data_IF_003613592318
#
_entry.id   IF_003613592318
#
_cell.length_a   1.000
_cell.length_b   1.000
_cell.length_c   1.000
_cell.angle_alpha   90.00
_cell.angle_beta   90.00
_cell.angle_gamma   90.00
#
_symmetry.space_group_name_H-M   'P 1'
#
loop_
_entity.id
_entity.type
_entity.pdbx_description
1 polymer ?
#
# COMPACT_ATOMS: atom_id res chain seq x y z
N UNK A 1 -4.27 19.89 1.74
CA UNK A 1 -3.05 19.07 1.61
C UNK A 1 -3.31 17.46 1.30
N UNK A 2 -2.34 16.68 0.51
CA UNK A 2 -2.57 15.38 0.57
C UNK A 2 -2.62 14.76 1.87
N UNK A 3 -1.96 14.93 3.23
CA UNK A 3 -1.93 14.46 4.40
C UNK A 3 -2.86 14.45 4.83
N UNK A 4 -3.63 13.27 5.46
CA UNK A 4 -4.69 13.06 6.34
C UNK A 4 -4.35 12.06 7.42
N UNK A 5 -4.88 12.66 8.47
CA UNK A 5 -4.47 12.10 9.69
C UNK A 5 -6.21 11.46 10.31
N UNK A 6 -6.08 10.28 10.76
CA UNK A 6 -7.46 9.75 10.71
C UNK A 6 -7.73 9.55 12.17
N UNK A 7 -9.00 8.84 13.00
CA UNK A 7 -9.34 8.93 14.47
C UNK A 7 -8.48 8.48 15.33
N UNK A 8 -7.27 7.45 14.18
CA UNK A 8 -6.66 6.57 15.00
C UNK A 8 -5.03 7.10 14.96
N UNK A 9 -5.28 7.35 14.85
CA UNK A 9 -3.67 9.27 14.70
C UNK A 9 -2.66 8.38 13.55
N UNK A 10 -3.12 7.71 12.45
CA UNK A 10 -2.50 7.02 11.17
C UNK A 10 -2.37 8.61 10.83
N UNK A 11 -0.97 8.50 9.82
CA UNK A 11 -0.63 9.59 8.90
C UNK A 11 -0.56 8.85 7.56
N UNK A 12 -1.35 9.38 6.25
CA UNK A 12 -1.67 8.84 5.46
C UNK A 12 -1.46 9.73 4.54
N UNK A 13 -0.68 9.59 3.34
CA UNK A 13 -0.64 10.51 2.16
C UNK A 13 -1.42 10.24 1.38
N UNK A 14 -2.54 10.83 0.85
CA UNK A 14 -3.39 10.45 -0.18
C UNK A 14 -3.03 10.88 -1.55
N UNK A 15 -3.27 9.87 -2.39
CA UNK A 15 -2.89 10.14 -3.94
C UNK A 15 -4.14 11.28 -4.61
N UNK A 16 -5.58 11.00 -3.76
CA UNK A 16 -6.46 11.42 -4.30
C UNK A 16 -7.00 12.34 -3.16
N UNK A 17 -7.33 13.47 -2.89
CA UNK A 17 -8.11 14.02 -1.87
C UNK A 17 -10.05 14.17 -2.07
N UNK A 18 -10.37 13.59 -1.33
CA UNK A 18 -11.60 12.60 -1.32
C UNK A 18 -12.14 13.41 0.12
N UNK A 19 -13.30 13.41 0.30
CA UNK A 19 -14.41 13.30 1.37
C UNK A 19 -13.73 12.00 2.28
N UNK A 20 -14.13 10.85 1.68
CA UNK A 20 -13.68 9.69 2.10
C UNK A 20 -12.25 9.05 1.70
N UNK A 21 -11.46 8.62 2.10
CA UNK A 21 -9.47 8.58 1.94
C UNK A 21 -9.98 7.19 1.29
N UNK A 22 -8.71 6.87 0.43
CA UNK A 22 -9.32 5.77 -0.67
C UNK A 22 -7.68 4.35 0.49
N UNK A 23 -6.84 5.31 0.44
CA UNK A 23 -5.57 4.93 0.96
C UNK A 23 -5.07 4.03 -0.28
N UNK A 24 -4.91 4.69 -1.13
CA UNK A 24 -3.79 3.58 -2.56
C UNK A 24 -2.80 3.61 -1.77
N UNK A 25 -2.04 1.87 -1.83
CA UNK A 25 -0.95 1.19 -1.48
C UNK A 25 0.11 1.80 -1.79
N UNK A 26 0.06 1.67 -3.74
CA UNK A 26 1.53 2.44 -4.40
C UNK A 26 1.69 3.30 -3.82
N UNK A 27 0.73 4.30 -4.23
CA UNK A 27 0.59 5.53 -4.17
C UNK A 27 1.24 6.33 -3.19
N UNK A 28 0.86 5.70 -1.63
CA UNK A 28 1.08 5.51 -0.46
C UNK A 28 2.63 5.51 0.05
N UNK A 29 3.27 4.38 -0.61
CA UNK A 29 4.43 3.87 -0.22
C UNK A 29 5.71 5.37 -1.09
N UNK A 30 5.08 5.59 -2.14
CA UNK A 30 6.12 6.39 -3.16
C UNK A 30 5.86 7.59 -2.88
N UNK A 31 5.21 7.83 -2.10
CA UNK A 31 5.46 9.17 -1.51
C UNK A 31 5.73 9.32 -0.04
N UNK A 32 6.16 8.18 0.42
CA UNK A 32 6.90 7.43 1.44
C UNK A 32 8.34 7.96 1.17
N UNK A 33 8.59 7.55 0.03
CA UNK A 33 9.84 7.24 -0.68
C UNK A 33 10.52 8.89 -1.08
N UNK A 34 9.51 10.18 -1.67
CA UNK A 34 9.63 11.24 -1.35
C UNK A 34 9.78 11.99 -0.25
N UNK A 35 9.44 11.56 0.51
CA UNK A 35 9.47 12.08 2.25
C UNK A 35 11.05 11.42 2.62
N UNK A 36 11.21 10.53 2.41
CA UNK A 36 12.46 9.96 2.80
C UNK A 36 13.83 10.68 2.30
N UNK A 37 13.34 10.76 0.29
CA UNK A 37 14.48 11.54 0.03
C UNK A 37 14.39 13.12 0.70
N UNK A 38 13.30 13.49 1.02
CA UNK A 38 13.61 15.29 1.25
C UNK A 38 14.44 15.06 2.63
N UNK A 39 14.41 14.21 3.48
CA UNK A 39 14.50 13.57 4.89
C UNK A 39 16.31 13.44 4.98
N UNK A 40 16.43 12.56 3.87
CA UNK A 40 17.82 12.07 3.73
C UNK A 40 18.80 13.29 2.52
N UNK A 41 18.82 13.98 1.79
CA UNK A 41 19.05 15.11 0.77
C UNK A 41 18.96 16.50 1.22
N UNK A 42 18.04 16.64 2.07
CA UNK A 42 18.02 18.22 2.40
C UNK A 42 17.62 18.26 3.73
N UNK A 43 18.24 17.38 4.98
CA UNK A 43 18.59 16.70 6.38
C UNK A 43 17.59 17.37 6.86
N UNK A 44 16.11 17.70 6.52
CA UNK A 44 14.73 17.88 6.78
C UNK A 44 14.14 16.92 8.47
N UNK A 45 14.59 17.53 9.35
CA UNK A 45 13.66 16.75 10.59
C UNK A 45 12.37 17.09 10.56
N UNK A 46 11.72 17.43 9.97
CA UNK A 46 9.87 17.42 9.69
C UNK A 46 10.03 15.77 8.61
N UNK A 47 10.29 16.35 7.51
CA UNK A 47 10.28 15.31 6.54
C UNK A 47 10.58 13.62 7.55
N UNK A 48 11.89 13.60 8.26
CA UNK A 48 12.09 12.69 9.33
C UNK A 48 11.02 12.20 9.95
N UNK A 49 10.19 12.99 10.87
CA UNK A 49 9.11 12.79 11.59
C UNK A 49 8.49 12.44 10.67
N UNK A 50 7.62 12.79 10.01
CA UNK A 50 6.72 12.63 9.05
C UNK A 50 7.36 11.40 8.40
N UNK A 51 8.04 10.76 8.15
CA UNK A 51 8.51 9.33 7.35
C UNK A 51 8.47 8.18 8.58
N UNK A 52 8.72 8.47 9.66
CA UNK A 52 8.61 7.72 10.61
C UNK A 52 7.31 7.01 10.95
N UNK A 53 6.30 8.39 10.72
CA UNK A 53 4.80 8.38 11.68
C UNK A 53 4.18 7.57 10.24
N UNK A 54 4.54 8.02 8.66
CA UNK A 54 3.79 7.19 7.71
C UNK A 54 4.10 6.13 7.66
N UNK A 55 5.38 5.23 7.90
CA UNK A 55 6.29 4.09 7.86
C UNK A 55 5.29 3.69 9.10
N UNK A 56 4.86 3.33 10.58
CA UNK A 56 3.97 2.82 11.61
C UNK A 56 2.92 2.89 11.17
N UNK A 57 2.09 3.76 10.07
CA UNK A 57 0.53 3.64 9.40
C UNK A 57 0.67 2.79 8.79
N UNK A 58 1.63 2.74 8.27
CA UNK A 58 1.89 1.38 6.78
C UNK A 58 2.45 0.63 7.30
N UNK A 59 2.76 -0.60 8.33
CA UNK A 59 3.02 -1.50 9.08
C UNK A 59 1.98 -1.99 10.33
N UNK A 60 1.35 -0.90 10.41
CA UNK A 60 0.26 -1.15 11.41
C UNK A 60 -1.32 -1.73 10.42
N UNK A 61 -1.64 -1.36 9.55
CA UNK A 61 -2.34 -1.15 8.47
C UNK A 61 -2.18 -2.14 6.92
N UNK A 62 -0.84 -2.65 6.88
CA UNK A 62 -0.32 -3.57 6.00
C UNK A 62 -1.60 -4.92 5.86
N UNK A 63 -1.58 -5.14 6.50
CA UNK A 63 -2.82 -6.76 6.87
C UNK A 63 -4.06 -6.66 6.31
N UNK A 64 -4.25 -5.12 6.53
CA UNK A 64 -5.78 -4.44 5.58
C UNK A 64 -5.93 -4.80 4.13
N UNK A 65 -4.57 -4.66 3.47
CA UNK A 65 -4.41 -5.30 2.27
C UNK A 65 -4.06 -6.61 1.63
N UNK A 66 -4.15 -7.47 2.84
CA UNK A 66 -3.93 -8.52 2.45
C UNK A 66 -5.28 -9.42 2.51
N UNK A 67 -5.74 -9.76 1.14
CA UNK A 67 -7.13 -10.43 0.74
C UNK A 67 -6.72 -12.20 0.99
N UNK A 68 -5.95 -12.79 1.33
CA UNK A 68 -5.47 -13.80 1.90
C UNK A 68 -5.02 -15.01 0.97
N UNK A 69 -4.99 -14.38 -0.60
CA UNK A 69 -4.70 -14.88 -1.82
C UNK A 69 -3.96 -13.23 -2.87
N UNK A 70 -4.06 -12.73 -2.28
CA UNK A 70 -3.86 -10.78 -3.52
C UNK A 70 -3.62 -10.30 -2.87
N UNK A 71 -3.11 -9.12 -3.10
CA UNK A 71 -3.35 -7.80 -2.43
C UNK A 71 -4.43 -6.90 -2.98
N UNK A 72 -4.61 -5.91 -1.91
CA UNK A 72 -5.51 -5.27 -2.32
C UNK A 72 -4.59 -3.61 -2.78
N UNK A 73 -5.72 -3.00 -3.52
CA UNK A 73 -5.14 -1.77 -4.94
C UNK A 73 -5.48 -0.35 -3.62
N UNK A 74 -6.34 -0.81 -3.16
CA UNK A 74 -6.79 0.29 -1.77
C UNK A 74 -7.40 -0.02 -0.87
N UNK A 75 -8.14 0.63 -0.21
CA UNK A 75 -9.14 0.61 1.05
C UNK A 75 -10.53 1.13 0.94
N UNK A 76 -10.69 1.60 -0.01
CA UNK A 76 -12.15 2.05 -0.66
C UNK A 76 -13.18 1.41 0.65
N UNK A 77 -14.17 2.09 0.87
CA UNK A 77 -15.25 1.04 1.74
C UNK A 77 -16.54 0.77 0.45
N UNK A 78 -16.02 -0.15 -0.53
CA UNK A 78 -17.19 -0.62 -1.14
C UNK A 78 -17.27 -2.30 -1.27
N UNK A 79 -18.42 -2.52 -1.73
CA UNK A 79 -18.81 -3.78 -1.14
C UNK A 79 -17.64 -4.71 -1.38
N UNK A 80 -17.46 -4.68 -2.68
CA UNK A 80 -16.18 -5.47 -3.26
C UNK A 80 -15.06 -4.68 -3.13
N UNK A 81 -14.35 -5.38 -2.25
CA UNK A 81 -12.92 -5.08 -2.05
C UNK A 81 -12.03 -4.68 -3.66
N UNK A 82 -11.87 -3.65 -3.92
CA UNK A 82 -10.47 -3.17 -5.43
C UNK A 82 -9.39 -4.29 -5.66
N UNK A 83 -9.37 -5.32 -5.57
CA UNK A 83 -7.91 -5.87 -5.64
C UNK A 83 -6.98 -5.41 -6.95
N UNK A 84 -5.78 -5.63 -6.58
CA UNK A 84 -5.15 -4.83 -7.50
C UNK A 84 -4.28 -5.82 -8.97
N UNK A 85 -4.43 -5.62 -9.79
CA UNK A 85 -4.15 -6.22 -10.83
C UNK A 85 -2.91 -6.65 -10.68
N UNK A 86 -2.64 -7.53 -11.88
CA UNK A 86 -0.93 -8.48 -11.80
C UNK A 86 -0.05 -7.62 -11.58
N UNK A 87 0.30 -6.71 -12.06
CA UNK A 87 1.20 -5.27 -12.46
C UNK A 87 1.21 -4.84 -10.76
N UNK A 88 0.18 -4.32 -10.43
CA UNK A 88 0.23 -3.50 -9.23
C UNK A 88 0.59 -4.32 -8.09
N UNK A 89 0.04 -5.62 -7.78
CA UNK A 89 0.50 -6.51 -7.12
C UNK A 89 2.21 -6.77 -7.07
N UNK A 90 2.80 -7.18 -8.09
CA UNK A 90 4.23 -7.16 -8.39
C UNK A 90 4.44 -5.85 -8.17
N UNK A 91 4.57 -4.75 -8.42
CA UNK A 91 4.93 -3.27 -7.63
C UNK A 91 4.75 -3.41 -6.74
N UNK A 92 3.79 -3.92 -5.60
CA UNK A 92 3.32 -3.69 -4.15
C UNK A 92 4.72 -4.38 -3.42
N UNK A 93 5.08 -6.03 -4.00
CA UNK A 93 6.00 -6.74 -3.90
C UNK A 93 7.16 -5.94 -3.19
N UNK A 94 7.79 -5.27 -4.73
CA UNK A 94 9.03 -4.83 -5.15
C UNK A 94 8.93 -3.40 -3.89
N UNK A 95 7.78 -2.62 -3.90
CA UNK A 95 8.16 -1.32 -3.13
C UNK A 95 8.14 -2.08 -1.46
N UNK A 96 7.58 -3.19 -1.43
CA UNK A 96 7.82 -3.67 -0.09
C UNK A 96 9.19 -4.31 0.53
N UNK A 97 9.44 -4.79 -0.46
CA UNK A 97 11.04 -5.18 -0.28
C UNK A 97 12.00 -4.20 -0.61
N UNK A 98 12.08 -2.64 -0.85
CA UNK A 98 12.53 -1.17 -0.59
C UNK A 98 12.37 -1.38 0.73
N UNK A 99 11.09 -0.60 1.14
CA UNK A 99 10.40 -0.65 2.49
C UNK A 99 10.94 -1.21 3.47
N UNK A 100 11.44 -2.61 3.37
CA UNK A 100 12.17 -3.83 4.07
C UNK A 100 13.60 -2.89 4.16
N UNK A 101 14.36 -2.63 3.44
CA UNK A 101 15.84 -2.31 2.90
C UNK A 101 16.04 -1.05 3.51
N UNK A 102 14.92 -0.20 3.62
CA UNK A 102 14.53 1.57 4.10
C UNK A 102 15.05 1.40 5.45
N UNK A 103 13.90 0.57 6.09
CA UNK A 103 13.54 0.59 7.94
C UNK A 103 13.97 -0.26 8.22
N UNK A 104 14.50 -1.63 7.66
CA UNK A 104 14.81 -2.83 8.32
C UNK A 104 13.72 -3.62 9.02
N UNK A 105 12.33 -3.15 9.20
CA UNK A 105 11.05 -3.98 9.22
C UNK A 105 10.70 -5.09 8.70
N UNK A 106 10.82 -5.99 10.04
CA UNK A 106 10.89 -7.42 9.34
C UNK A 106 8.88 -7.31 8.69
N UNK A 107 8.46 -6.74 9.16
CA UNK A 107 6.72 -6.74 8.81
C UNK A 107 6.68 -7.07 7.25
N UNK A 108 7.46 -5.35 6.43
CA UNK A 108 7.44 -5.31 4.88
C UNK A 108 7.99 -6.69 4.41
N UNK A 109 9.22 -7.08 5.11
CA UNK A 109 9.96 -8.50 4.26
C UNK A 109 8.80 -9.96 4.54
N UNK A 110 7.47 -10.12 5.56
CA UNK A 110 6.77 -11.01 5.27
C UNK A 110 5.83 -10.88 4.52
N UNK A 111 5.04 -9.66 4.12
CA UNK A 111 4.43 -9.41 3.22
C UNK A 111 4.75 -9.51 1.75
N UNK A 112 5.96 -8.93 1.93
CA UNK A 112 6.63 -9.39 0.54
C UNK A 112 6.32 -10.69 -0.31
N UNK A 113 6.97 -11.26 0.97
CA UNK A 113 7.28 -12.64 0.56
C UNK A 113 5.89 -13.43 0.21
N UNK A 114 5.14 -13.42 1.23
CA UNK A 114 3.55 -13.80 1.17
C UNK A 114 3.52 -13.52 -0.40
N UNK A 115 3.10 -12.61 -0.11
CA UNK A 115 2.42 -11.86 -1.91
C UNK A 115 3.22 -12.52 -2.63
N UNK A 116 4.62 -12.52 -2.57
CA UNK A 116 5.18 -13.29 -4.19
C UNK A 116 4.78 -14.57 -4.04
N UNK A 117 4.19 -15.75 -2.75
CA UNK A 117 4.00 -16.70 -3.32
C UNK A 117 2.63 -16.59 -3.46
N UNK A 118 1.88 -15.98 -3.46
CA UNK A 118 -0.02 -15.91 -4.05
C UNK A 118 0.76 -15.71 -5.33
N UNK A 119 1.35 -14.39 -5.98
CA UNK A 119 1.74 -14.39 -7.15
C UNK A 119 2.00 -15.86 -8.05
N UNK A 120 3.00 -16.36 -7.53
CA UNK A 120 3.43 -17.62 -8.16
C UNK A 120 2.34 -18.94 -8.59
N UNK A 121 1.37 -18.90 -7.45
CA UNK A 121 -0.12 -19.51 -7.17
C UNK A 121 -0.81 -19.27 -8.57
N UNK A 122 -1.13 -20.40 -9.35
CA UNK A 122 -1.98 -19.56 -10.73
C UNK A 122 -3.33 -19.93 -10.27
N UNK A 123 -3.72 -20.81 -9.50
CA UNK A 123 -5.27 -20.36 -9.18
C UNK A 123 -5.61 -18.95 -8.60
N UNK A 124 -4.71 -18.49 -7.57
CA UNK A 124 -4.77 -17.08 -6.90
C UNK A 124 -4.84 -16.43 -7.93
N UNK A 125 -4.02 -15.94 -8.90
CA UNK A 125 -3.68 -15.43 -10.52
C UNK A 125 -5.17 -15.42 -11.04
N UNK A 126 -5.90 -16.30 -11.52
CA UNK A 126 -6.86 -16.17 -12.44
C UNK A 126 -7.97 -15.98 -11.28
N UNK A 127 -7.68 -16.11 -10.36
CA UNK A 127 -9.04 -15.68 -9.19
C UNK A 127 -8.87 -14.44 -9.16
N UNK A 128 -7.82 -13.05 -9.25
CA UNK A 128 -7.66 -12.27 -9.43
C UNK A 128 -8.08 -11.08 -9.89
N UNK A 129 -7.48 -12.42 -11.61
CA UNK A 129 -8.29 -11.53 -12.64
C UNK A 129 -9.89 -11.44 -12.90
N UNK A 130 -10.81 -12.69 -12.50
CA UNK A 130 -12.09 -12.60 -12.02
C UNK A 130 -12.13 -11.17 -11.16
N UNK A 131 -11.60 -11.35 -10.24
CA UNK A 131 -12.58 -10.83 -9.27
C UNK A 131 -12.33 -8.95 -9.94
N UNK A 132 -10.82 -9.08 -10.31
CA UNK A 132 -10.62 -7.49 -11.36
C UNK A 132 -11.76 -7.25 -11.88
N UNK A 133 -12.12 -8.49 -13.37
CA UNK A 133 -12.91 -8.06 -14.21
C UNK A 133 -14.38 -7.67 -13.73
N UNK A 134 -14.84 -8.31 -12.46
CA UNK A 134 -16.41 -8.16 -12.07
C UNK A 134 -15.79 -7.01 -10.92
N UNK A 135 -15.30 -7.07 -10.74
CA UNK A 135 -14.73 -5.04 -10.37
C UNK A 135 -15.38 -3.90 -10.79
N UNK A 136 -14.50 -4.10 -12.21
CA UNK A 136 -15.19 -3.11 -13.12
C UNK A 136 -16.15 -2.87 -14.00
N UNK A 137 -16.88 -4.38 -14.08
CA UNK A 137 -18.53 -4.58 -14.56
C UNK A 137 -19.41 -3.97 -13.16
N UNK A 138 -19.22 -3.69 -12.46
CA UNK A 138 -19.73 -3.22 -10.89
C UNK A 138 -19.37 -2.09 -10.74
N UNK A 139 -18.73 -1.43 -11.12
CA UNK A 139 -18.21 0.09 -10.68
C UNK A 139 -17.55 1.07 -11.92
N UNK A 140 -17.62 0.33 -13.11
CA UNK A 140 -16.88 1.21 -14.47
C UNK A 140 -17.69 1.02 -15.09
#
# INVERSE_FOLDING_TARGET
GVLYVDDKGNYWIEEYILESPTHILNGFIWALWGVYDAWKLLENSEAKDLFHKCCKTLETNLKKYDNKYWSLYELSNTYLPMISSPFYHNLHIVQLKIMWALTSSNCFLEFSTKWEEYGLNRVNRVKAILNKSLFKILYY
#
